data_IF_587599088487
#
_entry.id   IF_587599088487
#
_cell.length_a   1.000
_cell.length_b   1.000
_cell.length_c   1.000
_cell.angle_alpha   90.00
_cell.angle_beta   90.00
_cell.angle_gamma   90.00
#
_symmetry.space_group_name_H-M   'P 1'
#
loop_
_entity.id
_entity.type
_entity.pdbx_description
1 polymer ?
#
# COMPACT_ATOMS: atom_id res chain seq x y z
N UNK A 1 -48.37 -31.03 -71.91
CA UNK A 1 -47.23 -31.95 -71.87
C UNK A 1 -45.92 -31.04 -72.32
N UNK A 2 -44.65 -30.57 -71.65
CA UNK A 2 -43.86 -31.43 -69.87
C UNK A 2 -43.48 -30.44 -69.56
N UNK A 3 -43.38 -30.53 -68.38
CA UNK A 3 -42.90 -30.43 -67.80
C UNK A 3 -41.77 -29.18 -67.03
N UNK A 4 -41.32 -28.10 -66.38
CA UNK A 4 -41.49 -27.38 -65.14
C UNK A 4 -39.79 -28.00 -64.84
N UNK A 5 -38.73 -27.26 -65.38
CA UNK A 5 -37.15 -27.91 -64.31
C UNK A 5 -36.53 -26.47 -64.59
N UNK A 6 -35.71 -25.66 -64.20
CA UNK A 6 -35.72 -25.67 -62.86
C UNK A 6 -35.39 -24.24 -61.93
N UNK A 7 -36.44 -24.12 -60.96
CA UNK A 7 -35.86 -23.02 -59.99
C UNK A 7 -34.56 -23.83 -59.33
N UNK A 8 -33.92 -22.82 -59.01
CA UNK A 8 -32.69 -22.86 -57.88
C UNK A 8 -30.90 -22.95 -58.55
N UNK A 9 -31.28 -21.25 -58.69
CA UNK A 9 -30.06 -21.13 -58.52
C UNK A 9 -30.13 -20.39 -57.76
N UNK A 10 -29.13 -20.94 -56.59
CA UNK A 10 -28.96 -20.57 -55.05
C UNK A 10 -28.68 -19.42 -54.85
N UNK A 11 -29.61 -18.24 -54.42
CA UNK A 11 -29.00 -17.42 -53.56
C UNK A 11 -28.02 -18.00 -52.21
N UNK A 12 -27.25 -17.90 -52.57
CA UNK A 12 -26.02 -18.24 -51.37
C UNK A 12 -25.75 -16.68 -50.65
N UNK A 13 -27.07 -16.52 -49.98
CA UNK A 13 -26.89 -15.52 -48.83
C UNK A 13 -25.56 -16.05 -48.19
N UNK A 14 -24.33 -14.93 -47.90
CA UNK A 14 -23.28 -15.29 -47.45
C UNK A 14 -23.93 -14.67 -45.99
N UNK A 15 -24.04 -15.45 -44.94
CA UNK A 15 -24.34 -15.24 -44.24
C UNK A 15 -22.91 -15.42 -43.60
N UNK A 16 -22.49 -14.54 -43.59
CA UNK A 16 -21.03 -13.72 -43.11
C UNK A 16 -21.38 -13.59 -41.84
N UNK A 17 -21.91 -14.77 -40.58
CA UNK A 17 -21.32 -14.76 -39.26
C UNK A 17 -20.56 -13.89 -38.93
N UNK A 18 -19.87 -12.46 -38.92
CA UNK A 18 -19.64 -11.75 -37.77
C UNK A 18 -19.53 -13.02 -37.03
N UNK A 19 -18.43 -13.30 -36.42
CA UNK A 19 -17.59 -14.06 -35.22
C UNK A 19 -17.52 -12.85 -34.76
N UNK A 20 -18.32 -11.57 -33.97
CA UNK A 20 -17.55 -10.86 -33.49
C UNK A 20 -17.06 -12.17 -32.03
N UNK A 21 -15.57 -11.69 -32.32
CA UNK A 21 -14.70 -12.31 -31.04
C UNK A 21 -15.29 -11.39 -30.10
N UNK A 22 -16.06 -11.67 -29.07
CA UNK A 22 -16.47 -11.18 -27.87
C UNK A 22 -15.45 -11.60 -26.73
N UNK A 23 -14.25 -10.51 -27.40
CA UNK A 23 -13.10 -10.60 -26.12
C UNK A 23 -13.83 -10.61 -24.44
N UNK A 24 -13.65 -11.36 -24.03
CA UNK A 24 -13.86 -11.73 -22.77
C UNK A 24 -13.34 -10.49 -21.48
N UNK A 25 -14.44 -9.86 -21.07
CA UNK A 25 -13.92 -8.58 -20.57
C UNK A 25 -13.24 -9.11 -19.26
N UNK A 26 -11.54 -8.37 -19.66
CA UNK A 26 -10.63 -9.12 -18.46
C UNK A 26 -11.39 -8.51 -17.34
N UNK A 27 -11.53 -9.33 -16.49
CA UNK A 27 -11.79 -8.85 -14.57
C UNK A 27 -10.81 -8.20 -14.32
N UNK A 28 -11.13 -7.00 -13.41
CA UNK A 28 -10.05 -6.35 -13.21
C UNK A 28 -9.74 -7.07 -12.10
N UNK A 29 -7.92 -6.91 -11.98
CA UNK A 29 -7.12 -7.48 -10.96
C UNK A 29 -7.63 -6.47 -9.66
N UNK A 30 -7.54 -7.26 -8.74
CA UNK A 30 -7.51 -6.83 -7.23
C UNK A 30 -5.73 -6.14 -7.10
N UNK A 31 -5.97 -5.30 -6.48
CA UNK A 31 -4.26 -4.52 -6.25
C UNK A 31 -4.28 -4.67 -4.55
N UNK A 32 -2.87 -5.10 -4.46
CA UNK A 32 -2.37 -5.27 -2.83
C UNK A 32 -1.30 -3.90 -2.69
N UNK A 33 -0.99 -2.75 -2.14
CA UNK A 33 0.08 -1.77 -2.02
C UNK A 33 0.24 -2.26 -0.66
N UNK A 34 1.49 -2.25 -0.66
CA UNK A 34 2.32 -1.93 0.55
C UNK A 34 3.66 -1.49 0.68
N UNK A 35 3.02 -0.28 1.73
CA UNK A 35 4.39 0.97 1.99
C UNK A 35 5.13 0.99 2.80
N UNK A 36 6.30 0.88 2.95
CA UNK A 36 7.05 0.65 4.04
C UNK A 36 7.97 2.16 4.73
N UNK A 37 7.49 2.73 5.74
CA UNK A 37 8.16 3.82 6.39
C UNK A 37 9.76 3.73 6.18
N UNK A 38 10.89 5.03 5.69
CA UNK A 38 11.98 4.91 5.85
C UNK A 38 12.89 3.55 5.68
N UNK A 39 11.92 2.56 4.79
CA UNK A 39 12.73 1.35 4.29
C UNK A 39 13.78 1.93 3.53
N UNK A 40 15.24 1.68 3.25
CA UNK A 40 16.27 2.17 2.42
C UNK A 40 16.71 0.98 2.14
N UNK A 41 17.84 0.62 0.87
CA UNK A 41 18.60 0.05 0.20
C UNK A 41 18.74 -1.15 0.77
N UNK A 42 19.11 -1.77 1.94
CA UNK A 42 19.59 -2.51 2.90
C UNK A 42 18.82 -4.37 2.60
N UNK A 43 17.98 -3.74 2.00
CA UNK A 43 17.07 -5.29 1.32
C UNK A 43 18.14 -6.27 0.86
N UNK A 44 18.01 -7.72 0.49
CA UNK A 44 18.19 -8.43 0.39
C UNK A 44 18.27 -8.58 -1.68
N UNK A 45 17.05 -8.32 -1.93
CA UNK A 45 16.40 -8.20 -3.48
C UNK A 45 17.98 -7.13 -4.18
N UNK A 46 17.67 -6.25 -3.36
CA UNK A 46 18.96 -5.13 -3.62
C UNK A 46 20.75 -5.45 -3.71
N UNK A 47 21.00 -6.42 -2.71
CA UNK A 47 21.85 -7.35 -2.30
C UNK A 47 22.46 -5.81 -1.15
N UNK A 48 21.62 -5.02 -0.76
CA UNK A 48 21.84 -4.24 0.20
C UNK A 48 22.95 -4.28 1.14
N UNK A 49 22.89 -4.26 2.53
CA UNK A 49 23.79 -4.27 4.13
C UNK A 49 23.49 -5.93 4.21
N UNK A 50 24.61 -6.84 3.93
CA UNK A 50 24.27 -8.20 4.27
C UNK A 50 23.83 -8.86 5.71
N UNK A 51 24.12 -8.19 6.76
CA UNK A 51 23.36 -8.22 7.71
C UNK A 51 21.75 -8.47 7.56
N UNK A 52 20.95 -7.93 6.85
CA UNK A 52 19.37 -7.62 6.65
C UNK A 52 19.06 -8.93 6.74
N UNK A 53 17.92 -9.81 6.80
CA UNK A 53 17.19 -10.65 6.61
C UNK A 53 15.91 -10.50 6.00
N UNK A 54 15.93 -10.49 5.05
CA UNK A 54 14.32 -10.28 4.44
C UNK A 54 14.13 -11.69 2.71
N UNK A 55 14.03 -12.50 3.58
CA UNK A 55 13.68 -13.47 2.38
C UNK A 55 12.03 -13.77 2.24
N UNK A 56 11.39 -13.35 2.42
CA UNK A 56 10.11 -12.88 2.09
C UNK A 56 9.93 -12.01 0.80
N UNK A 57 10.98 -10.89 0.78
CA UNK A 57 10.46 -9.78 0.43
C UNK A 57 11.12 -10.07 -0.72
N UNK A 58 12.53 -11.27 -0.96
CA UNK A 58 13.66 -11.52 -1.91
C UNK A 58 12.58 -12.48 -3.07
N UNK A 59 11.63 -13.15 -1.86
CA UNK A 59 10.72 -14.41 -2.57
C UNK A 59 9.80 -13.64 -3.51
N UNK A 60 9.16 -12.17 -2.73
CA UNK A 60 8.33 -11.65 -3.61
C UNK A 60 9.13 -11.07 -4.73
N UNK A 61 10.11 -10.34 -4.56
CA UNK A 61 10.73 -9.91 -6.06
C UNK A 61 10.94 -11.07 -6.85
N UNK A 62 11.76 -12.20 -6.96
CA UNK A 62 11.47 -13.14 -7.70
C UNK A 62 10.40 -13.74 -8.23
N UNK A 63 9.28 -13.58 -8.10
CA UNK A 63 7.80 -13.56 -8.44
C UNK A 63 7.67 -12.52 -9.42
N UNK A 64 8.08 -11.57 -9.66
CA UNK A 64 7.73 -9.93 -10.53
C UNK A 64 8.55 -9.52 -10.70
N UNK A 65 8.35 -8.18 -10.88
CA UNK A 65 9.58 -6.91 -11.19
C UNK A 65 9.93 -6.51 -10.26
N UNK A 66 11.42 -6.09 -10.97
CA UNK A 66 12.18 -5.29 -9.24
C UNK A 66 12.78 -4.16 -10.04
N UNK A 67 12.51 -3.23 -9.24
CA UNK A 67 12.92 -1.64 -10.25
C UNK A 67 13.85 -0.91 -9.00
N UNK A 68 15.33 -1.54 -9.36
CA UNK A 68 16.59 -1.26 -8.52
C UNK A 68 17.02 0.05 -8.93
N UNK A 69 16.26 1.22 -9.44
CA UNK A 69 16.01 2.58 -9.52
C UNK A 69 15.53 3.70 -9.41
N UNK A 70 14.91 3.28 -8.37
CA UNK A 70 13.66 3.60 -7.74
C UNK A 70 13.76 4.66 -6.86
N UNK A 71 13.30 6.03 -6.89
CA UNK A 71 13.68 7.13 -6.13
C UNK A 71 11.75 7.61 -5.91
N UNK A 72 12.17 8.41 -3.99
CA UNK A 72 11.26 8.92 -3.58
C UNK A 72 11.16 10.58 -4.24
N UNK A 73 10.02 10.94 -4.39
CA UNK A 73 10.18 12.16 -5.10
C UNK A 73 10.14 13.70 -4.68
N UNK A 74 10.52 13.15 -2.71
CA UNK A 74 11.32 13.29 -1.88
C UNK A 74 11.46 13.04 -0.81
N UNK A 75 12.90 13.16 0.07
CA UNK A 75 13.57 12.62 1.31
C UNK A 75 12.58 13.10 2.38
N UNK A 76 11.50 13.29 2.57
CA UNK A 76 10.50 13.53 3.74
C UNK A 76 9.16 12.59 3.65
N UNK A 77 8.69 11.94 4.98
CA UNK A 77 7.28 11.85 4.57
C UNK A 77 5.99 12.17 3.80
N UNK A 78 6.05 13.55 4.63
CA UNK A 78 4.80 14.48 3.79
C UNK A 78 4.67 14.39 2.39
N UNK A 79 5.72 15.23 1.88
CA UNK A 79 5.80 15.46 0.91
C UNK A 79 6.00 13.96 -0.35
N UNK A 80 6.72 12.74 0.33
CA UNK A 80 6.67 11.88 -0.76
C UNK A 80 5.69 11.42 -0.74
N UNK A 81 4.63 11.13 0.45
CA UNK A 81 3.36 10.24 0.41
C UNK A 81 2.37 11.28 -0.69
N UNK A 82 2.65 12.44 -0.68
CA UNK A 82 1.28 13.26 -1.17
C UNK A 82 2.05 12.89 -2.98
N UNK A 83 3.12 12.72 -2.61
CA UNK A 83 3.62 12.62 -4.38
C UNK A 83 2.58 11.72 -4.85
N UNK A 84 3.45 9.94 -4.27
CA UNK A 84 2.91 8.87 -4.68
C UNK A 84 1.00 8.76 -4.53
N UNK A 85 0.09 9.67 -3.83
CA UNK A 85 -0.99 9.53 -3.85
C UNK A 85 -1.50 10.34 -4.78
N UNK A 86 -0.51 11.36 -5.06
CA UNK A 86 -1.59 12.56 -5.91
C UNK A 86 -1.08 11.87 -7.70
N UNK A 87 0.11 11.25 -7.65
CA UNK A 87 0.76 11.34 -8.70
C UNK A 87 1.50 13.08 -9.19
N UNK A 88 1.69 14.27 -8.16
CA UNK A 88 2.12 15.13 -8.82
C UNK A 88 3.37 15.37 -7.80
N UNK A 89 4.43 15.71 -8.41
CA UNK A 89 6.00 16.29 -8.09
C UNK A 89 5.50 17.43 -7.01
N UNK A 90 6.62 17.29 -5.48
CA UNK A 90 7.19 18.11 -4.98
C UNK A 90 7.39 19.93 -5.65
N UNK A 91 8.41 19.78 -6.33
CA UNK A 91 8.54 20.73 -7.37
C UNK A 91 7.43 21.57 -8.45
N UNK A 92 6.08 20.46 -8.34
CA UNK A 92 5.30 21.34 -9.10
C UNK A 92 3.82 21.43 -7.80
N UNK A 93 3.52 20.47 -7.08
CA UNK A 93 2.81 21.05 -6.04
C UNK A 93 2.95 22.23 -4.96
N UNK A 94 4.40 22.21 -4.59
CA UNK A 94 4.92 23.08 -3.90
C UNK A 94 5.12 22.69 -2.39
N UNK A 95 4.96 21.24 -2.16
CA UNK A 95 4.45 20.58 -0.59
C UNK A 95 6.16 19.85 -0.41
N UNK A 96 6.95 20.38 0.55
CA UNK A 96 8.05 20.36 1.02
C UNK A 96 8.97 19.90 2.19
N UNK A 97 7.21 20.12 3.00
CA UNK A 97 8.28 19.66 4.33
C UNK A 97 6.62 18.80 5.11
N UNK A 98 7.17 18.12 6.23
CA UNK A 98 5.87 17.41 6.69
C UNK A 98 4.95 17.74 7.51
N UNK A 99 5.07 18.97 7.89
CA UNK A 99 4.43 20.35 8.28
C UNK A 99 3.22 20.64 7.74
N UNK A 100 3.68 20.62 6.20
CA UNK A 100 2.96 20.91 5.17
C UNK A 100 1.65 19.99 4.81
N UNK A 101 0.07 20.32 5.27
CA UNK A 101 -1.12 19.72 4.72
C UNK A 101 -1.32 19.71 3.82
N UNK A 102 -1.94 18.87 2.79
CA UNK A 102 -2.26 18.42 0.99
C UNK A 102 -3.22 19.44 1.26
N UNK A 103 -3.99 19.02 1.76
CA UNK A 103 -5.57 19.89 1.69
C UNK A 103 -5.47 21.56 2.61
N UNK A 104 -4.42 21.82 2.93
CA UNK A 104 -4.28 23.63 2.48
C UNK A 104 -3.26 23.81 1.00
N UNK A 105 -3.18 23.08 0.51
CA UNK A 105 -2.59 23.10 -1.03
C UNK A 105 -3.32 22.99 -2.31
N UNK A 106 -3.52 24.22 -2.57
CA UNK A 106 -4.56 23.87 -3.63
C UNK A 106 -4.27 23.16 -5.04
N UNK A 107 -3.46 22.54 -5.34
CA UNK A 107 -2.87 21.99 -6.62
C UNK A 107 -3.25 20.50 -5.94
N UNK A 108 -2.93 20.23 -4.45
CA UNK A 108 -2.93 18.37 -3.87
C UNK A 108 -4.42 18.51 -3.70
N UNK A 109 -4.75 19.16 -2.87
CA UNK A 109 -6.48 19.23 -2.41
C UNK A 109 -7.54 19.05 -3.67
N UNK A 110 -6.81 19.42 -4.73
CA UNK A 110 -7.95 19.60 -6.01
C UNK A 110 -7.47 18.28 -6.97
N UNK A 111 -6.59 17.65 -6.89
CA UNK A 111 -6.30 16.03 -7.48
C UNK A 111 -6.91 15.20 -7.15
N UNK A 112 -7.09 14.10 -8.11
CA UNK A 112 -7.62 12.71 -7.35
C UNK A 112 -6.60 12.40 -6.85
N UNK A 113 -6.68 11.63 -5.19
CA UNK A 113 -5.74 10.50 -4.87
C UNK A 113 -5.76 9.29 -5.69
N UNK A 114 -4.64 8.65 -5.13
CA UNK A 114 -4.81 7.14 -5.65
C UNK A 114 -6.03 5.98 -5.41
N UNK A 115 -6.24 6.24 -3.86
CA UNK A 115 -7.71 5.44 -3.08
C UNK A 115 -8.44 5.95 -3.80
N UNK A 116 -8.65 7.40 -4.35
CA UNK A 116 -9.78 8.18 -4.85
C UNK A 116 -10.04 7.76 -6.51
N UNK A 117 -8.94 7.48 -6.73
CA UNK A 117 -8.76 6.73 -8.30
C UNK A 117 -9.84 5.25 -8.35
N UNK A 118 -9.05 4.89 -7.54
CA UNK A 118 -9.55 2.74 -7.56
C UNK A 118 -11.18 3.49 -6.86
N UNK A 119 -11.31 3.69 -6.02
CA UNK A 119 -12.74 4.22 -6.02
C UNK A 119 -13.58 4.27 -6.94
N UNK A 120 -13.77 5.86 -7.49
CA UNK A 120 -14.01 5.72 -8.41
C UNK A 120 -14.41 5.15 -9.58
N UNK A 121 -13.60 4.06 -10.25
CA UNK A 121 -13.02 3.10 -11.01
C UNK A 121 -14.38 1.87 -10.44
N UNK A 122 -15.08 1.34 -9.61
CA UNK A 122 -15.79 0.55 -8.85
C UNK A 122 -14.63 -0.42 -8.21
N UNK A 123 -13.63 0.36 -7.43
CA UNK A 123 -12.99 -0.45 -6.46
C UNK A 123 -14.11 -0.55 -5.18
N UNK A 124 -13.84 -1.81 -4.88
CA UNK A 124 -13.42 -1.55 -3.11
C UNK A 124 -12.01 -1.01 -2.39
N UNK A 125 -12.40 -0.27 -2.05
CA UNK A 125 -10.95 0.70 -1.25
C UNK A 125 -10.57 0.48 0.29
N UNK A 126 -9.69 -0.65 0.51
CA UNK A 126 -9.60 -0.45 2.39
C UNK A 126 -8.13 0.00 2.16
N UNK A 127 -7.43 0.15 3.18
CA UNK A 127 -6.25 1.16 4.18
C UNK A 127 -5.92 0.39 5.28
N UNK A 128 -5.27 0.44 5.64
CA UNK A 128 -4.38 0.05 7.44
C UNK A 128 -2.91 0.89 7.53
N UNK A 129 -2.89 1.07 8.15
CA UNK A 129 -1.36 1.61 8.67
C UNK A 129 -0.64 3.03 8.25
N UNK A 130 0.44 3.05 7.57
CA UNK A 130 0.75 4.54 7.52
C UNK A 130 0.77 4.61 5.94
N UNK A 131 0.09 4.92 5.15
CA UNK A 131 -0.32 5.30 4.08
C UNK A 131 -0.20 6.72 3.73
N UNK A 132 -1.16 7.89 4.28
CA UNK A 132 -0.56 9.18 4.30
C UNK A 132 0.39 9.32 5.77
N UNK A 133 0.73 10.69 5.29
CA UNK A 133 1.53 11.04 7.10
C UNK A 133 0.71 11.58 8.21
N UNK A 134 1.08 10.56 9.39
CA UNK A 134 -0.03 10.71 10.58
C UNK A 134 -0.34 12.22 11.22
N UNK A 135 0.17 13.20 11.07
CA UNK A 135 0.21 14.61 11.38
C UNK A 135 -0.91 14.92 10.85
N UNK A 136 -1.28 14.42 9.39
CA UNK A 136 -2.42 15.05 9.00
C UNK A 136 -3.42 14.54 8.87
N UNK A 137 -3.10 12.72 8.86
CA UNK A 137 -4.12 12.09 8.49
C UNK A 137 -5.70 12.38 8.70
N UNK A 138 -6.07 12.28 9.96
CA UNK A 138 -7.50 12.45 10.49
C UNK A 138 -8.16 13.93 9.65
N UNK A 139 -8.01 14.94 8.76
CA UNK A 139 -8.37 15.46 8.37
C UNK A 139 -8.25 15.18 6.48
N UNK A 140 -6.91 14.99 6.36
CA UNK A 140 -6.28 14.26 4.98
C UNK A 140 -6.89 13.35 4.21
N UNK A 141 -7.58 12.16 5.05
CA UNK A 141 -8.16 11.02 4.12
C UNK A 141 -9.76 11.46 4.16
N UNK A 142 -10.07 12.05 5.15
CA UNK A 142 -11.77 12.23 5.38
C UNK A 142 -12.45 13.01 3.85
N UNK A 143 -13.23 11.47 3.20
CA UNK A 143 -13.69 11.35 2.38
C UNK A 143 -12.95 11.65 0.72
N UNK A 144 -11.90 10.54 1.14
CA UNK A 144 -10.69 10.99 -0.21
C UNK A 144 -10.70 9.57 -0.40
N UNK A 145 -11.43 8.83 -0.99
CA UNK A 145 -10.58 7.20 -1.22
C UNK A 145 -10.85 6.19 -0.78
N UNK A 146 -11.13 6.24 0.29
CA UNK A 146 -11.18 4.98 1.38
C UNK A 146 -12.80 4.26 2.12
N UNK A 147 -12.99 3.25 1.31
CA UNK A 147 -14.69 2.88 1.99
C UNK A 147 -14.30 1.96 3.68
N UNK A 148 -13.16 1.39 3.63
CA UNK A 148 -13.00 1.19 5.14
C UNK A 148 -10.83 1.44 5.29
N UNK A 149 -11.02 1.79 6.48
CA UNK A 149 -9.61 1.84 7.33
C UNK A 149 -9.42 1.51 8.33
N UNK A 150 -8.21 0.89 8.73
CA UNK A 150 -7.83 0.43 9.96
C UNK A 150 -6.62 1.12 10.79
N UNK A 151 -6.80 1.43 11.96
CA UNK A 151 -7.50 1.33 12.99
C UNK A 151 -9.02 2.17 12.37
N UNK A 152 -8.75 2.94 12.02
CA UNK A 152 -9.95 4.03 11.56
C UNK A 152 -10.09 4.98 10.57
N UNK A 153 -10.80 5.69 10.26
CA UNK A 153 -10.44 7.35 9.24
C UNK A 153 -9.89 8.04 9.83
N UNK A 154 -9.78 8.22 11.02
CA UNK A 154 -9.21 9.89 11.84
C UNK A 154 -7.94 8.85 12.56
N UNK A 155 -7.45 7.77 12.66
CA UNK A 155 -6.18 7.37 13.01
C UNK A 155 -5.36 6.08 11.90
N UNK A 156 -4.24 6.79 11.66
CA UNK A 156 -3.65 5.94 10.61
C UNK A 156 -2.86 4.26 11.18
N UNK A 157 -2.43 4.68 12.31
CA UNK A 157 -1.75 3.64 13.00
C UNK A 157 -1.86 3.04 14.09
N UNK A 158 -2.29 1.73 14.85
CA UNK A 158 -2.92 1.06 15.27
C UNK A 158 -1.39 1.95 16.53
N UNK A 159 -2.15 2.29 18.21
CA UNK A 159 -1.63 2.93 18.69
C UNK A 159 -0.12 2.22 19.70
N UNK A 160 1.25 2.75 19.68
CA UNK A 160 1.97 2.01 20.47
C UNK A 160 1.80 2.85 22.35
N UNK A 161 0.65 3.19 22.32
CA UNK A 161 0.61 3.12 23.86
C UNK A 161 0.31 1.79 24.30
N UNK A 162 0.93 1.26 25.99
CA UNK A 162 1.09 0.34 26.38
C UNK A 162 2.27 -0.93 25.57
N UNK A 163 2.69 -0.38 24.22
CA UNK A 163 3.80 -1.47 24.48
C UNK A 163 4.95 -1.35 25.42
N UNK A 164 5.47 -2.77 26.01
CA UNK A 164 6.33 -2.82 26.84
C UNK A 164 7.63 -2.82 26.23
N UNK A 165 8.72 -2.53 26.86
CA UNK A 165 9.83 -2.11 26.76
C UNK A 165 10.92 -3.17 27.69
N UNK A 166 11.67 -3.94 26.94
CA UNK A 166 13.01 -4.80 27.85
C UNK A 166 13.42 -3.90 28.74
N UNK A 167 14.07 -2.66 28.61
CA UNK A 167 14.69 -1.52 29.83
C UNK A 167 13.67 -0.85 29.90
N UNK A 168 13.91 0.12 30.74
CA UNK A 168 13.39 1.74 31.11
C UNK A 168 13.99 2.78 29.59
N UNK A 169 12.74 3.05 28.78
CA UNK A 169 12.80 3.78 28.37
C UNK A 169 13.93 4.95 28.33
N UNK A 170 14.99 5.09 27.38
CA UNK A 170 16.24 6.12 28.00
C UNK A 170 15.39 7.42 27.39
N UNK A 171 16.35 8.03 27.77
CA UNK A 171 15.98 10.00 27.98
C UNK A 171 15.23 10.36 27.01
N UNK A 172 14.39 11.19 27.69
CA UNK A 172 13.03 11.62 27.54
C UNK A 172 13.77 12.96 26.30
N UNK A 173 13.12 13.69 25.47
CA UNK A 173 13.50 14.69 24.31
C UNK A 173 13.43 13.98 23.41
N UNK A 174 14.33 14.42 21.97
CA UNK A 174 15.19 14.00 20.82
C UNK A 174 15.70 12.58 20.90
N UNK A 175 16.20 12.42 21.84
CA UNK A 175 16.51 10.97 22.40
C UNK A 175 15.75 9.91 22.17
N UNK A 176 14.66 9.91 22.65
CA UNK A 176 13.23 8.96 22.53
C UNK A 176 12.57 8.98 21.12
N UNK A 177 13.36 9.80 20.24
CA UNK A 177 12.74 10.33 18.88
C UNK A 177 14.31 9.27 17.78
N UNK A 178 15.03 9.57 18.29
CA UNK A 178 16.05 8.19 18.10
C UNK A 178 17.07 6.62 18.55
N UNK A 179 15.68 6.36 19.10
CA UNK A 179 16.01 5.09 20.32
C UNK A 179 15.50 3.79 19.36
N UNK A 180 16.35 2.94 20.38
CA UNK A 180 16.26 1.64 19.68
C UNK A 180 16.05 0.83 20.90
N UNK A 181 15.83 -0.82 20.72
CA UNK A 181 15.61 -1.63 21.39
C UNK A 181 15.03 -2.87 20.89
N UNK A 182 14.94 -3.99 21.95
CA UNK A 182 13.88 -4.70 22.02
C UNK A 182 13.02 -4.92 22.82
N UNK A 183 11.51 -4.90 22.63
CA UNK A 183 10.31 -5.21 23.18
C UNK A 183 10.30 -5.95 24.39
N UNK A 184 9.42 -5.73 25.24
CA UNK A 184 9.63 -6.53 26.76
C UNK A 184 9.27 -8.21 25.53
N UNK A 185 10.19 -9.14 26.75
CA UNK A 185 9.43 -10.19 26.05
C UNK A 185 8.55 -10.93 26.08
N UNK A 186 7.08 -10.41 27.00
CA UNK A 186 5.92 -10.95 26.59
C UNK A 186 5.31 -10.23 25.15
N UNK A 187 6.08 -9.33 24.49
CA UNK A 187 5.66 -8.63 23.51
C UNK A 187 5.51 -9.51 22.32
N UNK A 188 4.72 -10.05 21.61
CA UNK A 188 4.84 -10.61 20.59
C UNK A 188 4.58 -9.79 19.06
N UNK A 189 5.28 -10.45 17.74
CA UNK A 189 4.75 -9.27 16.64
C UNK A 189 3.33 -8.94 16.81
N UNK A 190 2.12 -9.83 17.61
CA UNK A 190 0.44 -9.47 16.98
C UNK A 190 0.26 -8.22 18.27
N UNK A 191 1.08 -8.23 19.33
CA UNK A 191 0.69 -7.19 20.19
C UNK A 191 1.93 -5.42 19.51
N UNK A 192 2.55 -5.84 18.44
CA UNK A 192 2.91 -4.36 17.89
C UNK A 192 2.52 -3.97 16.54
N UNK A 193 2.64 -2.43 16.46
CA UNK A 193 1.56 -1.97 15.45
C UNK A 193 1.84 -2.72 14.41
N UNK A 194 2.56 -2.93 13.92
CA UNK A 194 2.73 -2.91 12.57
C UNK A 194 2.58 -4.58 12.11
N UNK A 195 2.70 -5.73 13.20
CA UNK A 195 1.93 -7.12 12.90
C UNK A 195 0.28 -7.33 13.12
N UNK A 196 -0.54 -5.85 13.80
CA UNK A 196 -1.44 -5.56 14.10
C UNK A 196 -2.00 -4.93 12.63
N UNK A 197 -1.16 -4.21 11.86
CA UNK A 197 -1.54 -3.76 10.35
C UNK A 197 -1.58 -4.59 9.31
N UNK A 198 -0.40 -5.70 9.56
CA UNK A 198 0.09 -6.54 8.76
C UNK A 198 -1.34 -7.60 9.01
N UNK A 199 -1.74 -8.50 10.32
CA UNK A 199 -2.57 -9.37 10.56
C UNK A 199 -3.94 -8.87 9.86
N UNK A 200 -4.39 -7.41 10.07
CA UNK A 200 -5.94 -7.11 9.44
C UNK A 200 -5.69 -7.05 8.00
N UNK A 201 -4.24 -6.59 7.24
CA UNK A 201 -3.90 -6.33 6.15
C UNK A 201 -4.23 -8.69 5.17
N UNK A 202 -3.97 -9.20 6.14
CA UNK A 202 -3.60 -10.61 5.94
C UNK A 202 -5.26 -10.89 5.78
N UNK A 203 -6.09 -10.72 6.97
CA UNK A 203 -7.37 -11.26 7.38
C UNK A 203 -8.40 -10.55 6.37
N UNK A 204 -8.12 -9.24 6.05
CA UNK A 204 -9.35 -9.24 4.52
C UNK A 204 -8.84 -9.74 3.59
N UNK A 205 -7.32 -9.70 3.37
CA UNK A 205 -7.00 -10.34 1.66
C UNK A 205 -7.63 -11.89 1.67
N UNK A 206 -7.24 -12.54 3.01
CA UNK A 206 -7.61 -14.03 3.29
C UNK A 206 -9.09 -14.41 3.17
N UNK A 207 -9.72 -13.81 4.39
CA UNK A 207 -11.20 -14.06 4.91
C UNK A 207 -12.26 -13.55 3.78
N UNK A 208 -12.31 -13.56 2.71
CA UNK A 208 -13.13 -13.22 1.51
C UNK A 208 -14.22 -12.32 1.82
N UNK A 209 -13.78 -11.10 2.89
CA UNK A 209 -15.00 -9.79 2.82
C UNK A 209 -14.16 -8.58 1.88
N UNK A 210 -13.61 -8.88 0.90
CA UNK A 210 -13.51 -7.62 0.22
C UNK A 210 -14.36 -7.87 -0.88
N UNK A 211 -15.18 -7.07 -1.41
CA UNK A 211 -15.51 -6.81 -2.82
C UNK A 211 -14.82 -6.73 -4.12
N UNK A 212 -14.76 -7.77 -4.76
CA UNK A 212 -13.96 -7.40 -5.84
C UNK A 212 -14.87 -6.49 -6.99
N UNK A 213 -13.54 -5.63 -7.56
CA UNK A 213 -12.00 -5.54 -7.16
C UNK A 213 -11.94 -4.10 -6.41
N UNK A 214 -10.83 -5.13 -5.62
CA UNK A 214 -10.39 -4.09 -4.75
C UNK A 214 -9.15 -3.58 -4.54
N UNK A 215 -8.77 -2.58 -4.25
CA UNK A 215 -7.76 -1.83 -3.19
C UNK A 215 -7.32 -2.24 -2.46
N UNK A 216 -6.30 -2.77 -1.31
CA UNK A 216 -6.30 -2.39 0.25
C UNK A 216 -4.58 -2.47 -0.26
N UNK A 217 -4.68 -1.32 0.57
CA UNK A 217 -3.16 -0.03 1.04
C UNK A 217 -2.74 -0.70 2.32
N UNK A 218 -1.41 -1.28 2.84
CA UNK A 218 -1.12 -1.70 4.19
C UNK A 218 0.14 -0.91 4.06
N UNK A 219 0.47 0.09 4.90
CA UNK A 219 1.21 0.93 5.64
C UNK A 219 2.11 0.20 6.78
N UNK A 220 2.99 0.20 6.61
CA UNK A 220 4.02 -0.30 7.90
C UNK A 220 5.05 0.65 8.31
N UNK A 221 5.15 1.05 9.46
CA UNK A 221 5.77 2.26 10.02
C UNK A 221 7.09 1.46 10.16
N UNK A 222 7.89 0.47 10.54
CA UNK A 222 8.93 0.71 10.90
C UNK A 222 9.83 0.18 9.42
N UNK A 223 10.71 0.03 9.16
CA UNK A 223 11.99 1.24 10.38
C UNK A 223 12.13 2.61 10.89
N UNK A 224 10.61 3.43 10.45
CA UNK A 224 10.65 4.31 10.86
C UNK A 224 11.15 4.66 12.45
N UNK A 225 11.63 5.68 13.55
CA UNK A 225 11.83 5.86 14.42
C UNK A 225 10.96 5.56 15.11
N UNK A 226 11.01 5.29 16.63
CA UNK A 226 11.79 4.44 17.11
C UNK A 226 11.84 3.16 16.88
N UNK A 227 12.88 2.74 16.91
CA UNK A 227 13.43 1.30 16.30
C UNK A 227 13.08 0.32 17.21
N UNK A 228 11.90 -0.26 17.80
CA UNK A 228 11.43 -1.41 18.77
C UNK A 228 11.38 -2.66 18.36
N UNK A 229 11.76 -3.38 18.52
CA UNK A 229 11.39 -4.99 17.36
C UNK A 229 11.30 -6.00 18.84
N UNK A 230 10.06 -6.75 18.99
CA UNK A 230 9.89 -8.09 19.72
C UNK A 230 11.42 -8.62 19.82
N UNK A 231 11.32 -9.38 20.82
CA UNK A 231 12.56 -10.02 21.44
C UNK A 231 13.17 -10.59 20.70
N UNK A 232 12.09 -11.83 19.65
CA UNK A 232 12.94 -13.04 18.70
C UNK A 232 13.38 -12.11 17.35
N UNK A 233 13.26 -10.87 16.96
CA UNK A 233 13.44 -10.32 16.29
C UNK A 233 14.74 -9.49 16.36
N UNK A 234 15.07 -8.68 17.21
CA UNK A 234 16.20 -8.18 17.91
C UNK A 234 17.37 -9.42 17.83
N UNK A 235 17.28 -10.36 18.95
CA UNK A 235 17.89 -11.47 19.24
C UNK A 235 18.19 -12.10 17.61
N UNK A 236 17.68 -11.49 16.81
CA UNK A 236 18.32 -12.55 15.39
C UNK A 236 19.64 -11.58 14.69
N UNK A 237 20.34 -10.42 15.72
CA UNK A 237 21.30 -9.71 15.57
C UNK A 237 22.16 -9.24 16.37
N UNK A 238 23.00 -10.19 16.97
CA UNK A 238 24.01 -10.31 18.33
C UNK A 238 24.95 -8.74 17.83
N UNK A 239 24.69 -7.92 18.88
CA UNK A 239 25.82 -6.73 19.04
C UNK A 239 27.43 -7.22 19.32
#
# INVERSE_FOLDING_TARGET
>A
MKFLRFLKAAAVCCFLTALTVQAAEKKPMNVLFIAIDDLNDWTGMLKGNPQAKTPHMDRLAAKGMLFTNAHCAAPACGPSRSAIMSGIRPSTSGNYINKSSFIHNPILNNSVLLPEFFQQNGYYVAGAGKLFHGYHFNEEVKGRGFDEYFPSKTQDLPSFEGLKFASKLPMGGWGRQADWGPCHPDVTLDDHPDGITANWAKEKLLGGELQDPFFLGAGIFEPHLPNYAPQEYFDRFPL
#
